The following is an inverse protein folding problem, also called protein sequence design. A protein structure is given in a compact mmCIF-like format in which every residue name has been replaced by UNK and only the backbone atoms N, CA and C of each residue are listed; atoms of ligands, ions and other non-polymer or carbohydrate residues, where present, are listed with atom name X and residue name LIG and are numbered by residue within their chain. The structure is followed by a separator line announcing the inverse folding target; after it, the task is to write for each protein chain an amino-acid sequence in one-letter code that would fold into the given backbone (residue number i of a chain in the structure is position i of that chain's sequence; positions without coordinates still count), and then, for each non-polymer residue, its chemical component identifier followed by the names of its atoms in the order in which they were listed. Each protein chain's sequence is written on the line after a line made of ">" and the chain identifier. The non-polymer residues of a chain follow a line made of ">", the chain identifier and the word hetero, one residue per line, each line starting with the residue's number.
data_IF_212813644319
#
_entry.id   IF_212813644319
#
_cell.length_a   1.000
_cell.length_b   1.000
_cell.length_c   1.000
_cell.angle_alpha   90.00
_cell.angle_beta   90.00
_cell.angle_gamma   90.00
#
_symmetry.space_group_name_H-M   'P 1'
#
loop_
_entity.id
_entity.type
_entity.pdbx_description
1 polymer ?
#
# COMPACT_ATOMS: atom_id res chain seq x y z
N UNK A 1 28.65 -90.76 -0.32
CA UNK A 1 28.18 -89.52 0.07
C UNK A 1 26.59 -89.40 0.06
N UNK A 2 25.18 -89.80 1.24
CA UNK A 2 24.02 -89.87 0.48
C UNK A 2 23.72 -88.59 -0.03
N UNK A 3 22.72 -89.07 -0.85
CA UNK A 3 21.97 -87.69 -1.69
C UNK A 3 20.68 -87.36 -1.26
N UNK A 4 20.31 -86.89 -0.16
CA UNK A 4 18.77 -86.72 0.20
C UNK A 4 17.80 -86.80 -1.13
N UNK A 5 17.05 -87.43 -1.54
CA UNK A 5 16.24 -87.24 -2.75
C UNK A 5 14.97 -86.95 -2.73
N UNK A 6 14.80 -86.47 -1.70
CA UNK A 6 13.28 -86.01 -0.97
C UNK A 6 12.84 -84.25 -0.81
N UNK A 7 13.65 -83.63 -1.51
CA UNK A 7 13.74 -81.93 -1.67
C UNK A 7 13.07 -81.53 -2.57
N UNK A 8 11.82 -80.91 -3.32
CA UNK A 8 12.13 -80.06 -4.11
C UNK A 8 12.75 -79.02 -4.89
N UNK A 9 13.53 -79.49 -6.27
CA UNK A 9 14.12 -78.61 -6.77
C UNK A 9 13.74 -77.23 -6.70
N UNK A 10 14.78 -76.28 -6.02
CA UNK A 10 14.71 -74.83 -6.20
C UNK A 10 15.01 -73.98 -4.59
N UNK A 11 15.15 -74.73 -3.34
CA UNK A 11 15.26 -74.02 -2.27
C UNK A 11 17.24 -73.66 -1.99
N UNK A 12 17.35 -73.12 -2.11
CA UNK A 12 18.96 -73.08 -1.99
C UNK A 12 19.15 -73.28 -0.12
N UNK A 13 19.73 -74.16 0.36
CA UNK A 13 20.01 -74.47 1.67
C UNK A 13 20.56 -73.39 2.50
N UNK A 14 21.45 -72.64 1.79
CA UNK A 14 22.25 -71.59 2.26
C UNK A 14 21.42 -70.17 2.30
N UNK A 15 20.93 -70.62 4.15
CA UNK A 15 21.03 -69.04 4.37
C UNK A 15 21.98 -67.95 4.22
N UNK A 16 22.05 -67.02 2.95
CA UNK A 16 23.31 -65.98 2.70
C UNK A 16 23.25 -65.35 4.61
N UNK A 17 23.56 -65.44 5.80
CA UNK A 17 23.63 -64.69 6.44
C UNK A 17 24.69 -63.19 5.91
N UNK A 18 23.78 -62.56 5.35
CA UNK A 18 24.38 -61.23 4.98
C UNK A 18 25.11 -60.68 6.50
N UNK A 19 26.41 -60.39 6.35
CA UNK A 19 27.65 -59.53 7.47
C UNK A 19 26.40 -58.33 7.66
N UNK A 20 26.12 -58.17 9.42
CA UNK A 20 25.80 -57.03 10.34
C UNK A 20 26.71 -56.13 10.36
N UNK A 21 26.84 -55.33 9.43
CA UNK A 21 27.55 -54.57 9.17
C UNK A 21 27.03 -53.42 10.63
N UNK A 22 27.84 -53.40 11.60
CA UNK A 22 27.87 -52.72 12.92
C UNK A 22 27.81 -51.25 12.37
N UNK A 23 26.82 -50.78 12.83
CA UNK A 23 26.69 -49.08 12.83
C UNK A 23 27.70 -48.89 13.66
N UNK A 24 28.71 -47.43 13.16
CA UNK A 24 29.20 -47.14 13.97
C UNK A 24 28.09 -46.59 15.53
N UNK A 25 28.59 -46.85 16.39
CA UNK A 25 27.79 -46.54 17.70
C UNK A 25 28.07 -44.70 17.63
N UNK A 26 27.13 -43.94 17.45
CA UNK A 26 27.15 -42.51 17.60
C UNK A 26 26.37 -41.95 16.38
N UNK A 27 26.10 -42.89 15.53
CA UNK A 27 25.56 -42.40 14.39
C UNK A 27 24.21 -42.38 14.36
N UNK A 28 23.47 -42.59 14.82
CA UNK A 28 21.92 -42.38 15.53
C UNK A 28 22.09 -41.04 16.59
N UNK A 29 22.86 -40.61 17.26
CA UNK A 29 22.98 -39.19 17.41
C UNK A 29 23.31 -38.30 16.69
N UNK A 30 24.41 -38.84 15.52
CA UNK A 30 24.83 -37.30 14.86
C UNK A 30 23.40 -37.33 14.14
N UNK A 31 22.41 -38.30 13.71
CA UNK A 31 21.79 -37.85 12.60
C UNK A 31 20.66 -37.20 13.36
N UNK A 32 19.68 -37.66 14.80
CA UNK A 32 19.19 -36.62 15.84
C UNK A 32 19.92 -35.44 16.16
N UNK A 33 20.92 -34.37 16.36
CA UNK A 33 21.52 -33.60 16.49
C UNK A 33 21.49 -33.15 15.05
N UNK A 34 21.96 -33.64 13.60
CA UNK A 34 21.83 -33.14 12.32
C UNK A 34 20.27 -32.89 12.53
N UNK A 35 19.12 -33.31 12.27
CA UNK A 35 17.71 -33.42 12.51
C UNK A 35 16.97 -32.18 13.44
N UNK A 36 17.60 -32.19 14.28
CA UNK A 36 17.44 -30.77 15.62
C UNK A 36 18.07 -29.63 14.85
N UNK A 37 19.23 -29.70 14.05
CA UNK A 37 19.50 -28.40 14.03
C UNK A 37 18.77 -27.37 12.84
N UNK A 38 18.52 -28.64 11.81
CA UNK A 38 17.56 -28.68 10.45
C UNK A 38 16.42 -27.81 11.31
N UNK A 39 15.65 -28.41 12.11
CA UNK A 39 14.25 -28.03 12.77
C UNK A 39 14.51 -26.44 13.06
N UNK A 40 15.68 -26.25 13.88
CA UNK A 40 16.04 -25.17 14.59
C UNK A 40 16.02 -24.12 13.47
N UNK A 41 16.83 -24.59 12.67
CA UNK A 41 17.35 -23.53 11.67
C UNK A 41 15.33 -23.20 10.78
N UNK A 42 14.72 -23.74 10.26
CA UNK A 42 13.66 -24.17 9.66
C UNK A 42 12.78 -23.21 10.71
N UNK A 43 12.53 -23.51 11.98
CA UNK A 43 11.57 -22.65 12.29
C UNK A 43 12.25 -20.85 13.13
N UNK A 44 13.80 -20.71 12.77
CA UNK A 44 13.94 -19.70 12.80
C UNK A 44 13.84 -18.57 11.34
N UNK A 45 14.10 -19.61 10.07
CA UNK A 45 13.48 -19.33 8.75
C UNK A 45 11.98 -18.80 9.10
N UNK A 46 11.27 -19.21 9.46
CA UNK A 46 9.64 -19.56 9.35
C UNK A 46 9.91 -18.23 10.06
N UNK A 47 9.77 -18.03 11.50
CA UNK A 47 9.54 -16.78 12.37
C UNK A 47 10.66 -15.46 11.45
N UNK A 48 11.60 -15.17 10.92
CA UNK A 48 12.40 -14.43 10.41
C UNK A 48 11.05 -13.78 9.35
N UNK A 49 10.61 -14.80 8.47
CA UNK A 49 9.92 -14.77 7.25
C UNK A 49 8.40 -13.98 7.53
N UNK A 50 7.62 -14.57 8.82
CA UNK A 50 6.44 -13.90 9.88
C UNK A 50 6.98 -12.64 9.78
N UNK A 51 8.06 -12.18 10.56
CA UNK A 51 8.42 -10.56 10.87
C UNK A 51 8.23 -9.92 9.37
N UNK A 52 9.04 -10.14 8.82
CA UNK A 52 9.12 -9.69 7.54
C UNK A 52 7.99 -9.14 6.80
N UNK A 53 7.34 -10.36 6.35
CA UNK A 53 5.69 -10.81 5.97
C UNK A 53 4.91 -9.56 6.80
N UNK A 54 4.57 -9.62 8.11
CA UNK A 54 4.50 -8.41 8.80
C UNK A 54 4.48 -7.06 9.06
N UNK A 55 6.21 -6.86 8.86
CA UNK A 55 6.44 -5.53 8.71
C UNK A 55 6.34 -4.85 6.71
N UNK A 56 6.23 -5.70 6.17
CA UNK A 56 6.00 -5.25 4.67
C UNK A 56 4.79 -5.35 4.39
N UNK A 57 3.40 -5.60 4.64
CA UNK A 57 2.03 -5.28 5.36
C UNK A 57 1.95 -3.99 5.90
N UNK A 58 2.54 -3.80 6.69
CA UNK A 58 2.03 -2.78 7.39
C UNK A 58 2.81 -1.41 6.70
N UNK A 59 3.88 -1.73 5.93
CA UNK A 59 4.55 -0.49 5.18
C UNK A 59 3.57 -0.18 3.84
N UNK A 60 3.33 -1.44 3.25
CA UNK A 60 1.97 -1.37 2.10
C UNK A 60 0.73 -0.69 2.44
N UNK A 61 0.29 -0.92 4.02
CA UNK A 61 -1.07 -0.39 4.31
C UNK A 61 -0.31 1.16 4.67
N UNK A 62 0.73 1.27 5.43
CA UNK A 62 1.22 3.27 5.47
C UNK A 62 1.37 3.59 3.97
N UNK A 63 1.81 2.88 3.13
CA UNK A 63 1.77 3.78 1.87
C UNK A 63 0.35 3.85 0.73
N UNK A 64 -0.08 3.20 1.64
CA UNK A 64 -2.03 3.18 0.77
C UNK A 64 -2.30 5.02 1.50
N UNK A 65 -1.93 4.61 2.65
CA UNK A 65 -2.19 6.29 3.67
C UNK A 65 -1.50 7.33 3.36
N UNK A 66 -0.22 7.03 3.21
CA UNK A 66 1.14 7.67 3.00
C UNK A 66 0.55 8.66 1.40
N UNK A 67 0.63 7.21 0.64
CA UNK A 67 0.39 7.58 -0.84
C UNK A 67 -1.13 8.82 -1.05
N UNK A 68 -2.25 8.64 -0.22
CA UNK A 68 -3.24 9.72 0.12
C UNK A 68 -2.79 11.08 0.73
N UNK A 69 -1.85 11.02 1.16
CA UNK A 69 -0.94 12.13 2.10
C UNK A 69 -0.41 13.00 1.31
N UNK A 70 0.17 12.61 0.03
CA UNK A 70 0.82 13.37 -1.14
C UNK A 70 -0.39 13.80 -2.20
N UNK A 71 -1.68 13.25 -2.38
CA UNK A 71 -2.33 13.05 -3.33
C UNK A 71 -3.34 14.27 -2.24
N UNK A 72 -3.27 13.71 -0.92
CA UNK A 72 -3.95 15.24 0.04
C UNK A 72 -3.33 16.40 0.10
N UNK A 73 -2.12 16.51 0.13
CA UNK A 73 -1.71 18.11 0.48
C UNK A 73 -1.71 18.34 -0.91
N UNK A 74 -1.45 17.61 -2.29
CA UNK A 74 -1.96 18.11 -3.67
C UNK A 74 -3.20 18.54 -3.53
N UNK A 75 -4.34 17.99 -3.00
CA UNK A 75 -5.87 18.15 -2.78
C UNK A 75 -6.10 19.78 -2.28
N UNK A 76 -5.49 19.21 -1.29
CA UNK A 76 -5.49 20.59 -0.41
C UNK A 76 -5.23 21.46 -1.17
N UNK A 77 -4.22 22.06 -1.82
CA UNK A 77 -3.42 22.70 -2.80
C UNK A 77 -4.16 23.72 -4.09
N UNK A 78 -4.77 22.53 -4.30
CA UNK A 78 -5.89 22.65 -5.46
C UNK A 78 -7.11 23.43 -5.01
N UNK A 79 -7.29 22.85 -3.83
CA UNK A 79 -8.97 23.55 -2.87
C UNK A 79 -8.74 24.92 -2.41
N UNK A 80 -7.51 25.32 -2.11
CA UNK A 80 -7.14 26.54 -1.76
C UNK A 80 -6.59 27.30 -2.98
N UNK A 81 -6.28 26.81 -3.68
CA UNK A 81 -6.16 27.62 -5.40
C UNK A 81 -7.22 28.09 -5.84
N UNK A 82 -8.73 27.27 -5.85
CA UNK A 82 -9.71 27.39 -6.24
C UNK A 82 -10.59 28.11 -5.51
N UNK A 83 -10.21 28.76 -4.24
CA UNK A 83 -11.38 29.08 -3.39
C UNK A 83 -10.73 30.97 -4.09
N UNK A 84 -9.62 30.88 -4.02
CA UNK A 84 -8.40 32.45 -4.62
C UNK A 84 -8.99 33.04 -5.27
N UNK A 85 -9.02 32.18 -7.03
CA UNK A 85 -9.53 32.08 -7.62
C UNK A 85 -11.49 33.06 -8.06
N UNK A 86 -11.86 32.00 -6.97
CA UNK A 86 -13.09 32.12 -6.94
C UNK A 86 -13.57 34.00 -5.89
N UNK A 87 -12.84 33.90 -4.89
CA UNK A 87 -12.63 35.34 -4.49
C UNK A 87 -12.50 36.47 -5.43
N UNK A 88 -10.87 35.80 -6.40
CA UNK A 88 -10.55 37.55 -7.41
C UNK A 88 -12.21 37.36 -7.98
N UNK A 89 -12.55 36.16 -8.69
CA UNK A 89 -13.62 36.38 -9.53
C UNK A 89 -14.73 37.38 -9.24
N UNK A 90 -15.52 37.06 -7.49
CA UNK A 90 -16.35 38.20 -7.45
C UNK A 90 -15.99 39.52 -7.58
N UNK A 91 -14.11 39.79 -7.28
CA UNK A 91 -14.08 41.23 -7.24
C UNK A 91 -13.88 41.33 -8.20
N UNK A 92 -13.50 41.11 -9.27
CA UNK A 92 -13.70 41.66 -10.65
C UNK A 92 -14.92 41.62 -10.91
N UNK A 93 -15.71 40.55 -10.96
CA UNK A 93 -17.31 40.92 -11.07
C UNK A 93 -18.12 42.38 -10.23
N UNK A 94 -17.86 42.00 -9.48
CA UNK A 94 -18.16 43.05 -8.31
C UNK A 94 -17.92 44.96 -8.80
N UNK A 95 -16.64 44.90 -9.39
CA UNK A 95 -16.24 45.78 -10.11
C UNK A 95 -16.38 45.88 -11.59
N UNK A 96 -16.89 45.04 -12.25
CA UNK A 96 -17.85 45.52 -13.74
C UNK A 96 -18.89 45.80 -13.42
N UNK A 97 -19.77 45.31 -12.67
CA UNK A 97 -20.99 46.05 -12.25
C UNK A 97 -20.92 47.32 -11.68
N UNK A 98 -20.02 47.68 -10.64
CA UNK A 98 -19.90 49.09 -10.45
C UNK A 98 -19.35 50.05 -11.54
N UNK A 99 -18.66 49.92 -12.25
CA UNK A 99 -18.40 50.51 -13.78
C UNK A 99 -19.49 50.79 -14.81
N UNK A 100 -20.25 49.43 -14.58
CA UNK A 100 -21.28 49.22 -15.55
C UNK A 100 -22.35 50.22 -15.17
N UNK A 101 -22.91 50.64 -13.75
CA UNK A 101 -23.39 51.43 -12.98
C UNK A 101 -23.37 52.89 -12.92
N UNK A 102 -22.19 53.24 -12.83
CA UNK A 102 -21.28 54.28 -12.46
C UNK A 102 -22.04 55.07 -14.04
N UNK A 103 -21.61 54.13 -15.34
CA UNK A 103 -21.77 54.68 -16.62
C UNK A 103 -23.36 54.78 -16.51
N UNK A 104 -24.34 54.21 -16.55
CA UNK A 104 -25.81 54.24 -16.55
C UNK A 104 -25.81 55.63 -15.56
N UNK A 105 -25.44 55.68 -14.34
CA UNK A 105 -26.38 56.67 -13.85
C UNK A 105 -25.61 58.15 -13.88
N UNK A 106 -23.75 57.72 -14.83
CA UNK A 106 -24.08 59.62 -15.23
C UNK A 106 -24.66 60.05 -16.48
N UNK A 107 -25.33 58.80 -17.50
CA UNK A 107 -26.17 59.07 -18.39
C UNK A 107 -27.65 59.34 -17.85
N UNK A 108 -28.49 59.01 -17.09
CA UNK A 108 -29.38 59.46 -16.71
C UNK A 108 -29.57 60.62 -15.01
N UNK A 109 -28.11 61.03 -15.02
CA UNK A 109 -28.13 62.43 -14.29
C UNK A 109 -28.09 63.56 -15.31
N UNK A 110 -27.28 63.15 -16.73
CA UNK A 110 -27.33 64.16 -18.00
C UNK A 110 -28.57 64.65 -18.49
N UNK A 111 -29.56 63.37 -18.40
CA UNK A 111 -30.70 63.42 -19.16
C UNK A 111 -31.81 63.71 -18.36
N UNK A 112 -31.25 64.39 -16.79
CA UNK A 112 -32.75 64.09 -15.76
C UNK A 112 -31.82 66.03 -16.04
N UNK A 113 -30.54 66.62 -16.18
CA UNK A 113 -29.95 67.17 -15.95
C UNK A 113 -30.85 67.95 -16.98
N UNK A 114 -31.11 67.76 -18.14
CA UNK A 114 -31.53 67.91 -19.44
C UNK A 114 -33.38 68.87 -19.59
N UNK A 115 -33.56 68.34 -18.16
CA UNK A 115 -35.21 67.72 -17.89
C UNK A 115 -35.19 69.11 -16.87
N UNK A 116 -34.09 69.66 -15.72
CA UNK A 116 -34.15 70.54 -14.76
C UNK A 116 -34.00 69.75 -13.31
N UNK A 117 -33.78 68.39 -13.49
CA UNK A 117 -33.92 67.49 -12.31
C UNK A 117 -32.43 66.90 -11.92
N UNK A 118 -32.42 66.52 -10.86
CA UNK A 118 -31.46 65.87 -10.55
C UNK A 118 -31.50 64.41 -9.59
N UNK A 119 -30.58 63.47 -9.60
CA UNK A 119 -30.77 62.44 -8.58
C UNK A 119 -30.27 62.85 -7.04
N UNK A 120 -31.07 62.57 -6.71
CA UNK A 120 -30.39 62.48 -5.04
C UNK A 120 -29.45 61.71 -4.82
N UNK A 121 -28.38 62.34 -4.34
CA UNK A 121 -27.05 61.71 -3.81
C UNK A 121 -26.97 62.13 -2.17
N UNK A 122 -26.76 60.36 -1.43
CA UNK A 122 -26.69 60.92 0.00
C UNK A 122 -25.81 61.53 0.09
N UNK A 123 -25.92 62.44 1.44
CA UNK A 123 -24.89 63.46 1.86
C UNK A 123 -24.16 63.07 2.90
N UNK A 124 -23.11 62.45 3.69
CA UNK A 124 -22.03 62.20 4.32
C UNK A 124 -22.08 63.69 5.12
#
# INVERSE_FOLDING_TARGET
>A
MPLDRDRPAGISSYREVKPVKKTPSGLNVQRFIAREEELHQARAYTKFNETNAGRARWEEKQNLRAGSGARLQQQKQLEEEMDLMNKELQVIRAERLKKYYDECYAKWEDELRARGLALIRDRD
#
